data_IF_150641641598
#
_entry.id   IF_150641641598
#
_cell.length_a   1.000
_cell.length_b   1.000
_cell.length_c   1.000
_cell.angle_alpha   90.00
_cell.angle_beta   90.00
_cell.angle_gamma   90.00
#
_symmetry.space_group_name_H-M   'P 1'
#
loop_
_entity.id
_entity.type
_entity.pdbx_description
1 polymer ?
#
# COMPACT_ATOMS: atom_id res chain seq x y z
N UNK A 1 -37.33 -5.84 32.33
CA UNK A 1 -38.71 -4.57 32.28
C UNK A 1 -38.26 -4.23 30.18
N UNK A 2 -39.28 -4.00 29.60
CA UNK A 2 -40.22 -5.03 29.18
C UNK A 2 -40.04 -4.85 28.08
N UNK A 3 -39.84 -5.61 27.11
CA UNK A 3 -40.08 -5.37 25.62
C UNK A 3 -41.52 -5.38 25.34
N UNK A 4 -41.72 -4.37 24.76
CA UNK A 4 -43.49 -3.76 23.94
C UNK A 4 -43.45 -4.70 22.79
N UNK A 5 -43.47 -5.70 22.32
CA UNK A 5 -43.63 -6.37 21.13
C UNK A 5 -45.44 -6.19 21.12
N UNK A 6 -46.07 -5.07 20.92
CA UNK A 6 -47.18 -4.88 20.16
C UNK A 6 -47.43 -5.08 18.91
N UNK A 7 -47.38 -6.92 18.57
CA UNK A 7 -48.46 -6.96 17.44
C UNK A 7 -49.89 -6.75 18.00
N UNK A 8 -49.85 -5.63 16.69
CA UNK A 8 -51.09 -5.39 16.72
C UNK A 8 -52.11 -6.28 15.69
N UNK A 9 -53.35 -7.07 16.34
CA UNK A 9 -53.32 -8.87 15.52
C UNK A 9 -54.59 -7.59 14.50
N UNK A 10 -53.97 -7.24 13.51
CA UNK A 10 -54.71 -6.77 12.08
C UNK A 10 -55.78 -7.74 11.25
N UNK A 11 -56.09 -9.38 12.20
CA UNK A 11 -57.26 -9.60 11.76
C UNK A 11 -58.67 -9.57 12.10
N UNK A 12 -58.91 -8.30 13.27
CA UNK A 12 -60.18 -7.95 13.58
C UNK A 12 -60.12 -6.35 12.93
N UNK A 13 -59.08 -6.12 12.07
CA UNK A 13 -59.16 -4.40 11.57
C UNK A 13 -60.30 -4.01 10.49
N UNK A 14 -61.27 -3.42 10.27
CA UNK A 14 -61.85 -2.90 9.02
C UNK A 14 -61.15 -3.42 7.93
N UNK A 15 -62.15 -3.86 7.01
CA UNK A 15 -61.55 -4.09 5.41
C UNK A 15 -61.16 -2.77 4.91
N UNK A 16 -60.95 -2.16 5.12
CA UNK A 16 -60.57 -0.73 4.69
C UNK A 16 -59.14 -0.74 5.07
N UNK A 17 -58.71 -0.90 6.05
CA UNK A 17 -57.49 -0.91 6.76
C UNK A 17 -56.34 -1.50 6.71
N UNK A 18 -57.23 -3.11 6.69
CA UNK A 18 -56.51 -4.27 6.15
C UNK A 18 -56.04 -4.44 4.94
N UNK A 19 -56.60 -3.88 3.43
CA UNK A 19 -56.56 -3.28 2.12
C UNK A 19 -55.47 -2.23 2.62
N UNK A 20 -55.50 -0.70 3.09
CA UNK A 20 -54.55 -0.14 2.89
C UNK A 20 -53.46 -0.50 3.69
N UNK A 21 -52.88 -0.87 4.68
CA UNK A 21 -51.72 -1.87 5.30
C UNK A 21 -51.40 -2.75 3.93
N UNK A 22 -52.03 -3.63 3.57
CA UNK A 22 -51.49 -4.71 2.48
C UNK A 22 -51.17 -3.67 1.57
N UNK A 23 -52.12 -2.29 0.80
CA UNK A 23 -51.20 -1.66 0.24
C UNK A 23 -49.80 -0.79 0.51
N UNK A 24 -49.49 -0.05 1.58
CA UNK A 24 -48.41 0.00 2.12
C UNK A 24 -47.56 -1.00 1.90
N UNK A 25 -47.59 -1.86 2.58
CA UNK A 25 -46.82 -3.32 2.53
C UNK A 25 -45.76 -3.49 1.08
N UNK A 26 -47.08 -3.55 0.20
CA UNK A 26 -46.97 -4.17 -1.04
C UNK A 26 -46.08 -2.83 -2.06
N UNK A 27 -46.44 -1.43 -1.61
CA UNK A 27 -45.84 -0.15 -1.71
C UNK A 27 -44.31 -0.43 -1.35
N UNK A 28 -44.09 -0.70 0.31
CA UNK A 28 -42.78 -0.51 0.69
C UNK A 28 -41.94 -1.80 0.24
N UNK A 29 -42.11 -2.75 -0.03
CA UNK A 29 -41.54 -4.07 -0.62
C UNK A 29 -41.20 -3.52 -2.20
N UNK A 30 -42.01 -3.20 -3.23
CA UNK A 30 -41.36 -2.58 -4.59
C UNK A 30 -40.58 -1.53 -3.94
N UNK A 31 -40.75 -0.76 -3.23
CA UNK A 31 -39.92 0.75 -3.09
C UNK A 31 -38.35 0.07 -2.78
N UNK A 32 -37.97 -0.98 -2.19
CA UNK A 32 -37.11 -1.78 -1.63
C UNK A 32 -36.72 -2.30 -2.68
N UNK A 33 -37.37 -3.46 -3.63
CA UNK A 33 -36.86 -3.88 -4.61
C UNK A 33 -35.94 -3.01 -5.46
N UNK A 34 -37.35 -1.84 -5.80
CA UNK A 34 -36.71 -1.07 -6.80
C UNK A 34 -35.41 -0.31 -6.20
N UNK A 35 -35.21 -0.16 -5.09
CA UNK A 35 -33.88 0.81 -4.80
C UNK A 35 -32.59 -0.54 -4.50
N UNK A 36 -32.85 -1.70 -3.79
CA UNK A 36 -31.51 -2.97 -4.93
C UNK A 36 -31.44 -3.17 -6.11
N UNK A 37 -32.52 -2.72 -7.04
CA UNK A 37 -31.76 -2.68 -8.36
C UNK A 37 -31.33 -1.38 -9.16
N UNK A 38 -31.41 -0.61 -8.47
CA UNK A 38 -30.82 0.64 -8.40
C UNK A 38 -29.35 0.87 -7.96
N UNK A 39 -29.22 0.35 -6.56
CA UNK A 39 -27.57 0.15 -6.17
C UNK A 39 -26.71 -1.02 -6.61
N UNK A 40 -27.39 -2.16 -7.53
CA UNK A 40 -27.06 -3.42 -8.29
C UNK A 40 -26.21 -2.45 -9.46
N UNK A 41 -27.09 -1.42 -10.34
CA UNK A 41 -26.68 -1.41 -11.42
C UNK A 41 -26.22 0.26 -11.25
N UNK A 42 -25.76 0.17 -10.18
CA UNK A 42 -24.95 1.77 -9.56
C UNK A 42 -23.69 0.96 -9.71
N UNK A 43 -23.09 -0.20 -9.16
CA UNK A 43 -22.09 -0.88 -8.50
C UNK A 43 -21.75 -1.44 -9.79
N UNK A 44 -22.26 -2.36 -10.89
CA UNK A 44 -22.17 -2.43 -12.01
C UNK A 44 -21.53 -1.56 -12.92
N UNK A 45 -21.91 -0.28 -13.29
CA UNK A 45 -21.09 1.11 -13.93
C UNK A 45 -19.98 1.16 -12.87
N UNK A 46 -20.19 1.17 -11.51
CA UNK A 46 -18.67 1.38 -10.76
C UNK A 46 -17.38 0.43 -11.28
N UNK A 47 -18.32 -0.59 -11.50
CA UNK A 47 -16.83 -2.18 -11.79
C UNK A 47 -16.30 -1.60 -13.04
N UNK A 48 -17.76 -1.15 -13.95
CA UNK A 48 -17.20 -1.00 -15.19
C UNK A 48 -16.20 -0.13 -15.35
N UNK A 49 -16.45 0.91 -14.61
CA UNK A 49 -15.64 2.16 -15.18
C UNK A 49 -13.92 2.15 -14.24
N UNK A 50 -13.79 1.25 -12.98
CA UNK A 50 -12.67 1.16 -12.84
C UNK A 50 -11.84 0.07 -13.40
N UNK A 51 -12.58 -1.01 -13.86
CA UNK A 51 -12.02 -2.17 -14.81
C UNK A 51 -11.31 -1.13 -15.86
N UNK A 52 -11.89 -0.38 -17.14
CA UNK A 52 -11.96 0.63 -17.66
C UNK A 52 -10.56 1.59 -16.99
N UNK A 53 -10.23 2.48 -16.27
CA UNK A 53 -9.34 3.23 -15.99
C UNK A 53 -8.16 2.35 -15.41
N UNK A 54 -8.21 1.17 -14.80
CA UNK A 54 -6.98 0.25 -14.71
C UNK A 54 -6.40 -0.63 -15.65
N UNK A 55 -7.46 -0.41 -16.79
CA UNK A 55 -6.82 -1.26 -17.80
C UNK A 55 -6.07 0.15 -18.71
N UNK A 56 -6.72 1.12 -19.24
CA UNK A 56 -5.81 2.00 -19.58
C UNK A 56 -4.89 3.08 -18.65
N UNK A 57 -4.57 2.44 -17.91
CA UNK A 57 -3.69 3.43 -16.81
C UNK A 57 -1.94 2.70 -17.00
N UNK A 58 -2.14 1.72 -17.39
CA UNK A 58 -0.66 1.12 -17.73
C UNK A 58 0.04 1.13 -16.55
N UNK A 59 0.14 1.94 -15.59
CA UNK A 59 0.51 1.67 -14.07
C UNK A 59 -0.17 1.57 -13.42
N UNK A 60 0.03 0.98 -11.90
CA UNK A 60 -0.45 1.03 -10.20
C UNK A 60 -1.12 2.76 -10.02
N UNK A 61 -2.30 2.35 -9.94
CA UNK A 61 -3.59 3.73 -9.20
C UNK A 61 -3.66 3.14 -7.81
N UNK A 62 -3.55 4.40 -7.24
CA UNK A 62 -3.98 4.70 -5.69
C UNK A 62 -5.81 4.54 -5.70
N UNK A 63 -6.14 3.88 -4.20
CA UNK A 63 -7.63 3.83 -4.53
C UNK A 63 -8.51 5.35 -4.63
N UNK A 64 -7.73 6.44 -3.85
CA UNK A 64 -8.36 7.61 -4.11
C UNK A 64 -8.19 8.31 -5.67
N UNK A 65 -7.55 7.66 -6.76
CA UNK A 65 -7.45 8.27 -8.35
C UNK A 65 -8.26 7.12 -9.10
N UNK A 66 -9.31 6.00 -8.46
CA UNK A 66 -9.68 4.84 -8.67
C UNK A 66 -11.02 5.78 -8.57
N UNK A 67 -11.32 6.22 -7.26
CA UNK A 67 -12.31 7.00 -6.58
C UNK A 67 -13.06 8.11 -7.35
N UNK A 68 -12.34 9.09 -8.11
CA UNK A 68 -12.43 9.93 -9.02
C UNK A 68 -13.28 9.33 -10.08
N UNK A 69 -13.34 8.80 -10.47
CA UNK A 69 -13.91 8.45 -11.35
C UNK A 69 -15.55 7.55 -11.24
N UNK A 70 -15.33 6.97 -10.37
CA UNK A 70 -16.79 6.30 -9.93
C UNK A 70 -17.90 6.83 -9.93
N UNK A 71 -18.90 6.92 -9.73
CA UNK A 71 -20.19 7.14 -9.44
C UNK A 71 -20.16 7.87 -7.65
N UNK A 72 -20.77 8.33 -7.27
CA UNK A 72 -20.72 8.95 -5.83
C UNK A 72 -21.22 8.54 -4.95
N UNK A 73 -20.82 8.51 -3.79
CA UNK A 73 -21.19 7.23 -2.75
C UNK A 73 -20.94 6.05 -3.13
N UNK A 74 -20.30 5.58 -3.67
CA UNK A 74 -20.18 3.90 -4.20
C UNK A 74 -18.42 3.90 -3.10
N UNK A 75 -18.76 2.15 -2.59
CA UNK A 75 -17.58 1.94 -1.86
C UNK A 75 -16.52 1.62 -2.84
N UNK A 76 -15.27 2.18 -3.05
CA UNK A 76 -14.26 1.59 -3.41
C UNK A 76 -13.84 0.31 -3.24
N UNK A 77 -13.18 0.08 -2.05
CA UNK A 77 -12.71 -0.80 -1.87
C UNK A 77 -13.62 -2.12 -2.51
N UNK A 78 -15.27 -2.12 -2.46
CA UNK A 78 -15.71 -3.22 -2.65
C UNK A 78 -15.78 -2.99 -3.97
N UNK A 79 -15.75 -2.33 -4.76
CA UNK A 79 -15.50 -2.53 -6.28
C UNK A 79 -14.28 -2.98 -6.81
N UNK A 80 -13.18 -2.60 -5.91
CA UNK A 80 -11.92 -3.40 -6.14
C UNK A 80 -12.03 -5.06 -5.92
N UNK A 81 -12.44 -5.29 -5.17
CA UNK A 81 -12.66 -6.74 -4.51
C UNK A 81 -13.70 -7.51 -5.42
N UNK A 82 -14.75 -6.58 -5.91
CA UNK A 82 -15.57 -7.43 -7.06
C UNK A 82 -15.15 -7.49 -8.36
N UNK A 83 -13.93 -6.69 -8.63
CA UNK A 83 -13.14 -6.85 -9.62
C UNK A 83 -11.97 -7.74 -9.34
N UNK A 84 -11.17 -7.94 -8.50
CA UNK A 84 -10.23 -9.21 -7.55
C UNK A 84 -10.72 -10.60 -7.96
N UNK A 85 -12.23 -10.78 -7.42
CA UNK A 85 -12.91 -12.17 -7.40
C UNK A 85 -13.14 -12.33 -9.10
N UNK A 86 -13.53 -10.92 -9.82
CA UNK A 86 -14.22 -11.48 -10.72
C UNK A 86 -13.30 -12.29 -11.84
N UNK A 87 -11.77 -11.54 -11.93
CA UNK A 87 -10.35 -11.66 -12.25
C UNK A 87 -9.90 -12.68 -12.08
N UNK A 88 -10.00 -13.30 -10.76
CA UNK A 88 -8.96 -14.48 -9.76
C UNK A 88 -8.80 -15.58 -11.00
N UNK A 89 -9.79 -16.11 -11.86
CA UNK A 89 -9.79 -17.34 -12.74
C UNK A 89 -9.36 -17.23 -14.35
N UNK A 90 -9.24 -15.68 -14.45
CA UNK A 90 -8.71 -15.58 -15.67
C UNK A 90 -7.11 -15.18 -15.74
N UNK A 91 -6.77 -14.68 -17.20
CA UNK A 91 -5.57 -14.57 -17.98
C UNK A 91 -5.13 -13.40 -16.96
N UNK A 92 -5.90 -12.74 -17.16
CA UNK A 92 -5.09 -11.00 -15.93
C UNK A 92 -5.72 -11.23 -15.05
N UNK A 93 -5.22 -10.72 -13.88
CA UNK A 93 -5.75 -10.76 -12.66
C UNK A 93 -5.52 -8.95 -12.14
N UNK A 94 -6.17 -9.06 -11.24
CA UNK A 94 -6.59 -7.54 -10.54
C UNK A 94 -5.15 -7.49 -9.35
N UNK A 95 -4.17 -6.72 -8.85
CA UNK A 95 -3.73 -7.01 -7.63
C UNK A 95 -2.97 -6.12 -7.03
N UNK A 96 -2.79 -5.48 -5.86
CA UNK A 96 -2.65 -4.83 -4.74
C UNK A 96 -0.49 -4.86 -5.18
N UNK A 97 -0.22 -4.07 -5.13
CA UNK A 97 1.28 -3.19 -5.50
C UNK A 97 1.69 -1.97 -4.47
N UNK A 98 2.17 -2.02 -3.22
CA UNK A 98 2.60 -0.78 -2.81
C UNK A 98 1.23 -0.41 -2.57
N UNK A 99 0.15 -1.00 -2.12
CA UNK A 99 -0.89 0.17 -1.57
C UNK A 99 -2.20 0.43 -3.15
N UNK A 100 -1.41 0.09 -4.16
CA UNK A 100 -1.76 0.65 -5.25
C UNK A 100 -2.67 -1.08 -6.32
N UNK A 101 -3.35 -0.45 -6.71
CA UNK A 101 -3.74 -1.11 -7.55
C UNK A 101 -3.75 -1.31 -9.48
N UNK A 102 -3.27 -2.28 -9.85
CA UNK A 102 -2.78 -2.48 -11.49
C UNK A 102 -3.24 -3.71 -11.92
N UNK A 103 -4.00 -4.60 -13.37
CA UNK A 103 -4.12 -5.39 -13.90
C UNK A 103 -2.48 -5.94 -14.21
N UNK A 104 -2.29 -7.41 -14.18
CA UNK A 104 -1.47 -7.87 -14.25
C UNK A 104 -1.90 -9.72 -15.15
N UNK A 105 -0.60 -10.22 -15.80
CA UNK A 105 -0.91 -11.62 -16.58
C UNK A 105 -1.19 -11.75 -15.46
N UNK A 106 -1.57 -13.12 -15.59
CA UNK A 106 -1.50 -14.09 -14.35
C UNK A 106 -0.75 -15.13 -14.11
N UNK A 107 -0.28 -15.09 -13.30
CA UNK A 107 0.99 -15.89 -12.55
C UNK A 107 1.27 -17.30 -13.18
N UNK A 108 0.38 -18.10 -13.23
CA UNK A 108 0.32 -19.44 -14.27
C UNK A 108 0.36 -19.63 -15.91
N UNK A 109 0.29 -18.26 -16.19
CA UNK A 109 0.50 -18.07 -17.67
C UNK A 109 1.63 -17.27 -18.01
N UNK A 110 2.44 -16.73 -17.00
CA UNK A 110 3.87 -16.23 -17.39
C UNK A 110 4.94 -16.88 -18.57
N UNK A 111 4.39 -18.47 -18.86
CA UNK A 111 5.52 -19.43 -19.63
C UNK A 111 5.20 -18.76 -20.83
N UNK A 112 4.16 -17.81 -21.14
CA UNK A 112 4.07 -17.15 -22.89
C UNK A 112 4.81 -16.19 -22.93
N UNK A 113 5.56 -15.81 -22.19
CA UNK A 113 6.13 -14.54 -22.49
C UNK A 113 7.72 -14.03 -22.23
N UNK A 114 8.50 -15.64 -21.92
CA UNK A 114 9.71 -16.27 -21.98
C UNK A 114 10.37 -15.21 -22.67
N UNK A 115 10.44 -15.09 -24.43
CA UNK A 115 11.22 -14.79 -25.32
C UNK A 115 11.58 -13.56 -25.42
N UNK A 116 10.42 -12.43 -24.85
CA UNK A 116 10.89 -10.72 -24.87
C UNK A 116 11.88 -10.00 -24.16
N UNK A 117 12.48 -10.75 -23.65
CA UNK A 117 13.76 -10.07 -22.49
C UNK A 117 15.01 -9.75 -23.65
N UNK A 118 14.60 -8.79 -23.61
CA UNK A 118 15.87 -7.63 -23.84
C UNK A 118 16.65 -7.40 -22.74
N UNK A 119 18.09 -8.31 -22.87
CA UNK A 119 18.91 -8.42 -21.37
C UNK A 119 18.89 -6.81 -20.52
N UNK A 120 17.78 -6.38 -19.76
CA UNK A 120 18.50 -5.60 -19.02
C UNK A 120 19.39 -6.37 -18.16
N UNK A 121 20.49 -5.82 -17.97
CA UNK A 121 21.37 -6.22 -17.14
C UNK A 121 20.93 -6.42 -15.49
N UNK A 122 21.15 -7.74 -15.34
CA UNK A 122 20.21 -8.44 -14.44
C UNK A 122 21.21 -7.47 -13.43
N UNK A 123 20.96 -7.71 -11.99
CA UNK A 123 21.90 -7.04 -10.87
C UNK A 123 22.93 -8.27 -10.51
N UNK A 124 23.77 -8.22 -10.61
CA UNK A 124 24.98 -8.96 -9.69
C UNK A 124 23.95 -9.48 -8.54
N UNK A 125 25.06 -10.68 -8.66
CA UNK A 125 24.23 -11.17 -7.04
C UNK A 125 24.65 -10.87 -5.69
N UNK A 126 25.94 -9.89 -5.68
CA UNK A 126 26.07 -9.30 -4.16
C UNK A 126 24.96 -7.80 -4.49
N UNK A 127 24.37 -7.62 -5.92
CA UNK A 127 23.54 -6.60 -5.27
C UNK A 127 22.36 -6.76 -4.75
N UNK A 128 22.18 -7.84 -5.57
CA UNK A 128 20.69 -8.90 -5.04
C UNK A 128 20.75 -9.42 -3.30
N UNK A 129 21.93 -10.07 -2.82
CA UNK A 129 22.23 -10.03 -1.52
C UNK A 129 22.47 -8.28 -0.84
N UNK A 130 22.82 -7.24 -1.06
CA UNK A 130 22.48 -6.09 -0.52
C UNK A 130 21.13 -5.73 -0.38
N UNK A 131 20.63 -5.77 -1.44
CA UNK A 131 18.80 -5.57 -1.25
C UNK A 131 18.24 -5.92 -0.77
N UNK A 132 18.50 -7.28 -0.27
CA UNK A 132 17.53 -8.59 0.75
C UNK A 132 18.06 -7.71 1.83
N UNK A 133 19.03 -7.73 2.61
CA UNK A 133 19.61 -7.56 3.75
C UNK A 133 18.79 -5.98 3.81
N UNK A 134 18.85 -5.17 3.33
CA UNK A 134 18.27 -3.79 3.33
C UNK A 134 16.64 -3.96 3.11
N UNK A 135 15.79 -4.88 2.67
CA UNK A 135 14.36 -5.00 2.84
C UNK A 135 14.16 -5.88 3.90
N UNK A 136 15.25 -6.76 4.55
CA UNK A 136 14.49 -7.30 5.94
C UNK A 136 14.92 -5.95 7.33
N UNK A 137 15.86 -5.52 6.75
CA UNK A 137 16.55 -5.38 7.69
C UNK A 137 16.70 -3.83 8.19
N UNK A 138 15.95 -2.65 7.05
CA UNK A 138 15.51 -1.38 7.46
C UNK A 138 14.90 -1.36 8.49
N UNK A 139 15.31 0.03 8.75
CA UNK A 139 16.30 0.95 8.36
C UNK A 139 17.85 0.72 8.96
N UNK A 140 18.54 0.02 7.88
CA UNK A 140 19.82 -0.19 8.10
C UNK A 140 20.98 0.74 7.82
N UNK A 141 22.47 0.94 8.36
CA UNK A 141 23.41 1.53 7.46
C UNK A 141 24.26 0.76 7.19
N UNK A 142 25.15 1.32 6.23
CA UNK A 142 26.27 0.43 5.33
C UNK A 142 27.09 -0.40 6.21
N UNK A 143 27.57 0.07 7.76
CA UNK A 143 28.07 -1.07 8.48
C UNK A 143 27.24 -2.04 8.58
N UNK A 144 26.40 -1.94 9.10
CA UNK A 144 25.46 -3.04 9.65
C UNK A 144 24.84 -4.53 8.23
N UNK A 145 24.89 -3.83 7.02
CA UNK A 145 24.91 -4.45 5.98
C UNK A 145 26.50 -5.04 6.01
N UNK A 146 27.23 -4.15 6.17
CA UNK A 146 28.76 -5.18 5.34
C UNK A 146 29.24 -6.37 6.94
N UNK A 147 28.30 -5.92 8.17
CA UNK A 147 28.53 -7.03 8.94
C UNK A 147 27.39 -8.37 8.56
N UNK A 148 26.63 -8.15 8.08
CA UNK A 148 25.44 -9.56 7.63
C UNK A 148 26.30 -10.16 6.66
N UNK A 149 26.75 -9.52 5.68
CA UNK A 149 27.46 -10.15 4.44
C UNK A 149 28.66 -10.50 5.00
N UNK A 150 29.33 -10.14 6.00
CA UNK A 150 30.76 -10.89 6.05
C UNK A 150 32.06 -9.68 5.48
N UNK A 151 31.36 -9.18 4.61
CA UNK A 151 32.73 -8.42 3.00
C UNK A 151 31.80 -7.14 3.06
N UNK A 152 32.94 -6.49 2.98
CA UNK A 152 32.33 -4.99 2.60
C UNK A 152 31.65 -5.14 1.35
N UNK A 153 31.25 -3.85 1.03
CA UNK A 153 30.44 -3.73 0.24
C UNK A 153 31.04 -2.82 -0.98
N UNK A 154 30.53 -3.14 -2.34
CA UNK A 154 31.62 -2.76 -2.97
C UNK A 154 30.34 -0.73 -3.07
N UNK A 155 31.86 0.24 -3.23
CA UNK A 155 31.22 1.22 -3.64
C UNK A 155 29.83 1.74 -4.32
N UNK A 156 29.99 1.29 -5.32
CA UNK A 156 29.06 1.56 -6.37
C UNK A 156 27.90 0.47 -6.11
N UNK A 157 27.68 -0.65 -5.51
CA UNK A 157 26.67 -1.21 -5.27
C UNK A 157 25.49 -0.76 -4.74
N UNK A 158 25.36 0.19 -3.57
CA UNK A 158 24.34 1.04 -3.40
C UNK A 158 23.97 1.82 -4.03
N UNK A 159 24.88 2.38 -4.83
CA UNK A 159 24.73 3.70 -5.75
C UNK A 159 23.95 3.13 -6.80
N UNK A 160 23.77 1.77 -7.55
CA UNK A 160 23.08 1.25 -8.20
C UNK A 160 21.83 1.32 -8.39
N UNK A 161 21.84 0.23 -7.01
CA UNK A 161 20.38 0.35 -6.16
C UNK A 161 19.57 1.54 -5.86
N UNK A 162 19.98 2.80 -5.39
CA UNK A 162 19.39 3.75 -5.58
C UNK A 162 19.39 4.81 -7.09
N UNK A 163 19.97 4.06 -8.12
CA UNK A 163 19.80 4.76 -9.29
C UNK A 163 18.71 4.06 -9.93
N UNK A 164 18.77 2.56 -9.96
CA UNK A 164 17.84 1.99 -9.83
C UNK A 164 16.66 2.15 -9.30
N UNK A 165 16.31 3.26 -8.31
CA UNK A 165 15.07 3.91 -7.09
C UNK A 165 14.59 2.40 -6.50
N UNK A 166 15.39 1.70 -6.29
CA UNK A 166 14.60 0.54 -5.24
C UNK A 166 15.20 0.17 -3.60
N UNK A 167 16.14 2.15 -3.63
CA UNK A 167 16.07 2.01 -2.46
C UNK A 167 16.81 3.22 -1.85
N UNK A 168 16.51 3.92 -0.85
CA UNK A 168 17.00 5.56 -0.76
C UNK A 168 17.28 5.65 0.37
N UNK A 169 17.59 6.99 0.85
CA UNK A 169 17.91 7.13 2.32
C UNK A 169 16.46 7.35 3.09
N UNK A 170 16.34 6.97 4.58
CA UNK A 170 15.42 6.79 5.45
C UNK A 170 15.89 7.64 6.43
N UNK A 171 16.96 7.87 6.71
CA UNK A 171 17.06 9.28 7.69
C UNK A 171 18.60 8.78 8.37
N UNK A 172 19.21 9.21 9.60
CA UNK A 172 20.31 9.01 10.15
C UNK A 172 20.10 8.61 11.33
N UNK A 173 21.04 7.66 12.12
CA UNK A 173 21.15 6.82 13.20
C UNK A 173 21.50 7.72 14.59
N UNK A 174 20.81 7.87 15.78
CA UNK A 174 21.11 8.42 16.49
C UNK A 174 22.73 7.89 17.43
N UNK A 175 23.38 7.39 16.37
CA UNK A 175 25.00 6.81 17.24
C UNK A 175 25.77 7.70 16.80
N UNK A 176 27.22 7.11 17.65
CA UNK A 176 28.46 7.86 17.40
C UNK A 176 28.63 7.83 15.95
N UNK A 177 29.26 8.93 15.09
CA UNK A 177 29.51 9.03 13.96
C UNK A 177 27.81 9.55 12.86
N UNK A 178 26.70 9.23 13.47
CA UNK A 178 25.32 10.02 13.24
C UNK A 178 25.24 8.90 11.55
N UNK A 179 25.40 7.91 11.42
CA UNK A 179 25.66 7.03 10.12
C UNK A 179 24.41 7.55 9.01
N UNK A 180 23.87 7.12 8.06
CA UNK A 180 22.99 7.52 6.75
C UNK A 180 22.38 6.23 7.32
N UNK A 181 21.40 6.04 7.31
CA UNK A 181 20.55 5.08 7.03
C UNK A 181 19.60 4.51 5.15
N UNK A 182 19.56 3.37 5.60
CA UNK A 182 19.19 3.09 3.87
C UNK A 182 17.93 2.53 3.81
N UNK A 183 16.50 2.40 3.29
CA UNK A 183 15.67 1.48 3.45
C UNK A 183 14.68 1.60 1.39
N UNK A 184 14.00 0.79 1.50
CA UNK A 184 13.28 0.21 0.40
C UNK A 184 12.11 1.32 -0.09
N UNK A 185 12.12 1.40 -1.52
CA UNK A 185 11.23 2.53 -1.73
C UNK A 185 9.91 1.69 -2.33
N UNK A 186 8.92 2.09 -2.95
CA UNK A 186 7.54 1.97 -3.43
C UNK A 186 7.79 1.12 -5.05
N UNK A 187 8.66 1.66 -5.61
CA UNK A 187 9.36 1.02 -7.18
C UNK A 187 9.94 -0.49 -6.68
N UNK A 188 10.53 -0.70 -5.42
CA UNK A 188 10.73 -1.83 -5.43
C UNK A 188 9.79 -2.78 -4.86
N UNK A 189 8.76 -2.38 -4.38
CA UNK A 189 7.62 -2.97 -4.30
C UNK A 189 6.60 -3.29 -5.24
N UNK A 190 6.46 -2.46 -6.45
CA UNK A 190 6.46 -2.38 -7.85
C UNK A 190 6.74 -3.53 -8.28
N UNK A 191 8.18 -3.22 -8.21
CA UNK A 191 9.06 -4.38 -8.80
C UNK A 191 8.87 -6.05 -8.64
N UNK A 192 9.23 -5.98 -7.43
CA UNK A 192 9.35 -7.88 -6.72
C UNK A 192 7.40 -7.94 -6.82
N UNK A 193 6.46 -7.21 -7.09
CA UNK A 193 5.03 -7.46 -6.64
C UNK A 193 4.80 -7.74 -5.71
N UNK A 194 4.59 -7.03 -4.18
CA UNK A 194 4.88 -6.99 -2.93
C UNK A 194 3.69 -5.90 -2.44
N UNK A 195 2.58 -6.30 -1.95
CA UNK A 195 1.63 -5.36 -1.60
C UNK A 195 2.04 -4.35 -0.51
N UNK A 196 3.01 -5.63 0.76
CA UNK A 196 3.67 -4.34 1.05
C UNK A 196 5.13 -5.09 2.20
N UNK A 197 5.91 -4.57 2.93
CA UNK A 197 6.88 -5.21 3.51
C UNK A 197 7.06 -6.40 4.39
N UNK A 198 4.84 -6.17 4.69
CA UNK A 198 4.79 -7.12 5.68
C UNK A 198 4.86 -8.55 5.35
N UNK A 199 4.44 -8.86 3.86
CA UNK A 199 4.72 -10.03 3.53
C UNK A 199 5.98 -10.67 2.97
N UNK A 200 6.44 -9.97 3.41
CA UNK A 200 8.30 -10.67 3.28
C UNK A 200 8.23 -11.93 4.43
N UNK A 201 8.68 -13.00 3.75
CA UNK A 201 8.90 -14.51 5.16
C UNK A 201 9.67 -14.12 6.04
N UNK A 202 9.13 -13.79 7.55
CA UNK A 202 9.76 -13.55 9.06
C UNK A 202 10.82 -14.56 8.85
N UNK A 203 11.67 -13.96 9.89
CA UNK A 203 13.19 -15.49 10.46
C UNK A 203 12.48 -16.63 10.85
N UNK A 204 11.47 -16.41 11.30
CA UNK A 204 11.34 -18.10 11.67
C UNK A 204 10.78 -19.06 10.52
N UNK A 205 10.42 -18.60 9.53
CA UNK A 205 10.20 -18.85 8.01
C UNK A 205 11.34 -19.10 7.74
N UNK A 206 11.98 -17.96 7.34
CA UNK A 206 13.03 -18.45 6.66
C UNK A 206 14.21 -19.57 7.21
N UNK A 207 14.21 -19.57 8.64
CA UNK A 207 14.92 -21.08 9.36
C UNK A 207 14.44 -21.82 9.05
N UNK A 208 12.68 -22.38 8.94
CA UNK A 208 12.48 -23.53 8.60
C UNK A 208 12.43 -23.78 7.39
N UNK A 209 12.74 -23.16 6.23
CA UNK A 209 12.90 -23.61 5.33
C UNK A 209 14.16 -23.67 4.94
N UNK A 210 15.40 -23.31 5.53
CA UNK A 210 16.35 -24.05 5.56
C UNK A 210 17.42 -22.62 5.10
N UNK A 211 16.88 -21.41 4.60
CA UNK A 211 17.25 -20.47 4.05
C UNK A 211 18.02 -19.76 4.69
N UNK A 212 18.11 -19.95 5.74
CA UNK A 212 19.45 -19.07 6.91
C UNK A 212 20.97 -19.86 7.26
N UNK A 213 21.74 -19.22 6.90
CA UNK A 213 23.18 -19.25 7.18
C UNK A 213 23.09 -18.74 8.85
N UNK A 214 23.86 -18.96 9.71
CA UNK A 214 24.40 -18.71 11.51
C UNK A 214 25.16 -17.41 11.55
N UNK A 215 25.09 -16.43 10.36
CA UNK A 215 25.64 -15.26 10.31
C UNK A 215 24.87 -14.28 10.39
N UNK A 216 24.10 -14.26 10.94
CA UNK A 216 23.05 -13.07 10.55
C UNK A 216 23.04 -12.57 12.45
N UNK A 217 23.27 -11.25 12.54
CA UNK A 217 23.58 -10.60 13.73
C UNK A 217 22.11 -10.58 14.79
N UNK A 218 22.26 -10.99 15.98
CA UNK A 218 20.43 -10.79 17.08
C UNK A 218 20.24 -9.38 17.09
N UNK A 219 19.08 -9.23 16.04
CA UNK A 219 17.71 -8.22 16.02
C UNK A 219 18.35 -7.47 14.74
N UNK A 220 18.88 -8.18 13.85
CA UNK A 220 19.08 -7.82 11.80
C UNK A 220 17.67 -7.86 11.86
N UNK A 221 16.54 -9.08 11.73
CA UNK A 221 15.26 -8.93 11.45
C UNK A 221 14.37 -7.96 12.35
N UNK A 222 13.77 -7.07 11.66
CA UNK A 222 12.21 -6.36 12.01
C UNK A 222 11.06 -7.26 12.64
N UNK A 223 11.23 -7.72 13.82
CA UNK A 223 10.02 -8.45 14.57
C UNK A 223 9.04 -7.47 14.12
N UNK A 224 7.90 -7.88 13.31
CA UNK A 224 7.02 -6.32 13.15
C UNK A 224 6.33 -5.61 14.19
N UNK A 225 6.34 -5.74 15.46
CA UNK A 225 5.89 -4.80 16.25
C UNK A 225 6.84 -3.56 16.51
N UNK A 226 7.66 -3.15 16.01
CA UNK A 226 8.32 -1.92 16.72
C UNK A 226 8.23 -0.71 15.50
N UNK A 227 7.46 -0.71 14.46
CA UNK A 227 7.42 -0.25 13.48
C UNK A 227 6.34 1.01 13.56
N UNK A 228 5.84 0.87 14.38
CA UNK A 228 4.66 2.56 14.29
C UNK A 228 5.32 3.50 14.97
N UNK A 229 6.32 2.99 16.36
CA UNK A 229 6.67 4.24 17.27
C UNK A 229 7.71 5.44 17.14
N UNK A 230 8.63 4.44 16.20
CA UNK A 230 10.02 5.59 15.71
C UNK A 230 9.82 6.38 14.34
N UNK A 231 8.77 5.98 13.32
CA UNK A 231 8.62 6.63 12.52
C UNK A 231 8.27 8.11 12.05
N UNK A 232 6.56 8.09 12.96
CA UNK A 232 6.19 9.36 13.48
C UNK A 232 6.84 10.42 14.28
N UNK A 233 7.61 9.45 15.60
CA UNK A 233 8.50 10.89 15.82
C UNK A 233 9.66 11.37 14.93
N UNK A 234 10.16 10.94 13.98
CA UNK A 234 11.31 11.27 12.54
C UNK A 234 10.67 12.54 12.09
N UNK A 235 9.38 12.01 11.52
CA UNK A 235 8.49 12.59 10.58
C UNK A 235 8.22 14.03 11.03
N UNK A 236 7.52 14.18 12.30
CA UNK A 236 7.39 15.16 13.20
C UNK A 236 8.47 16.23 13.71
N UNK A 237 9.83 15.84 13.80
CA UNK A 237 10.99 17.10 13.80
C UNK A 237 11.49 17.18 12.72
N UNK A 238 11.15 16.76 11.34
CA UNK A 238 11.88 17.25 10.06
C UNK A 238 10.66 18.62 9.75
N UNK A 239 9.39 18.66 9.97
CA UNK A 239 8.42 19.48 9.34
C UNK A 239 9.00 21.04 10.66
N UNK A 240 9.39 20.25 11.80
CA UNK A 240 9.96 21.71 12.93
C UNK A 240 11.06 22.38 12.40
N UNK A 241 12.40 22.01 11.60
CA UNK A 241 13.09 22.34 11.13
C UNK A 241 12.96 23.27 10.08
N UNK A 242 11.89 23.50 9.17
CA UNK A 242 12.24 24.54 8.19
C UNK A 242 11.73 25.62 8.64
N UNK A 243 11.26 25.99 9.51
CA UNK A 243 10.17 26.98 9.88
C UNK A 243 10.92 27.74 10.28
N UNK A 244 12.18 27.58 10.74
CA UNK A 244 13.57 28.85 11.49
C UNK A 244 13.79 30.24 10.15
N UNK A 245 12.93 30.60 10.02
CA UNK A 245 12.65 31.93 9.08
C UNK A 245 14.23 32.75 9.02
N UNK A 246 14.42 33.06 7.97
CA UNK A 246 15.66 34.10 7.70
C UNK A 246 15.41 35.47 8.22
N UNK A 247 15.62 35.97 9.13
CA UNK A 247 15.44 37.29 9.52
C UNK A 247 16.97 37.97 9.46
N UNK A 248 16.90 37.98 7.95
CA UNK A 248 18.38 39.23 7.60
C UNK A 248 17.85 40.47 8.67
N UNK A 249 18.23 40.87 9.12
CA UNK A 249 18.50 42.30 10.29
C UNK A 249 19.44 43.16 8.72
N UNK A 250 18.97 44.17 8.28
CA UNK A 250 19.40 45.14 7.34
C UNK A 250 20.11 46.02 8.60
N UNK A 251 21.30 46.47 8.38
CA UNK A 251 21.68 47.22 8.92
C UNK A 251 21.73 48.64 8.01
N UNK A 252 20.60 49.47 9.10
CA UNK A 252 20.46 51.05 8.77
C UNK A 252 21.97 51.80 9.25
N UNK A 253 21.81 52.51 7.87
CA UNK A 253 23.03 53.52 7.97
C UNK A 253 22.15 54.71 9.16
N UNK A 254 22.84 55.78 9.84
CA UNK A 254 23.07 56.90 9.82
C UNK A 254 24.28 57.57 10.53
N UNK A 255 25.15 58.13 10.17
CA UNK A 255 25.43 59.29 9.91
C UNK A 255 25.75 60.34 11.97
N UNK A 256 27.01 60.22 11.61
CA UNK A 256 27.61 61.65 12.50
C UNK A 256 27.58 62.00 14.17
N UNK A 257 28.83 63.12 14.14
CA UNK A 257 29.16 63.94 15.08
C UNK A 257 30.02 63.22 16.59
N UNK A 258 31.34 63.31 16.33
CA UNK A 258 32.29 64.48 16.91
C UNK A 258 33.48 64.61 16.29
#
# INVERSE_FOLDING_TARGET
MTKVESSIPIEDAPEDIRRAVQQLSFAYKRSAETLYEAEDDTMAEAVRRAEAVLFAAGQPLEASEIAEVLPQGVDVPAVLMTLKSTYAERGVNLVEVGGRWRFQTADDLGYLFVEERHEQKSLSQAALETLAIIAYGQPVTRAEIEAVRGVAVSKGTIDTLMEAGWVKIKGRRRTPGRPVTLGTTDKFLEHFGLESLDVLPGRAELESEGLLSDVIPDGFFADGTSMHNEAEELESEAESEENTDFVTDFMGSDEDIH
#
